data_IF_841645515412
#
_entry.id   IF_841645515412
#
_cell.length_a   1.000
_cell.length_b   1.000
_cell.length_c   1.000
_cell.angle_alpha   90.00
_cell.angle_beta   90.00
_cell.angle_gamma   90.00
#
_symmetry.space_group_name_H-M   'P 1'
#
loop_
_entity.id
_entity.type
_entity.pdbx_description
1 polymer ?
#
# COMPACT_ATOMS: atom_id res chain seq x y z
N UNK A 1 -11.98 -8.66 67.35
CA UNK A 1 -12.65 -9.29 66.70
C UNK A 1 -13.67 -8.30 65.24
N UNK A 2 -13.35 -8.84 64.07
CA UNK A 2 -14.29 -7.57 63.17
C UNK A 2 -13.59 -7.23 62.20
N UNK A 3 -12.24 -8.03 61.50
CA UNK A 3 -11.63 -7.69 59.86
C UNK A 3 -13.05 -7.18 59.11
N UNK A 4 -12.65 -6.10 58.30
CA UNK A 4 -13.18 -6.17 56.47
C UNK A 4 -12.93 -4.32 56.21
N UNK A 5 -13.12 -4.13 55.62
CA UNK A 5 -12.47 -4.83 53.93
C UNK A 5 -11.69 -3.49 53.02
N UNK A 6 -10.32 -3.55 52.38
CA UNK A 6 -9.82 -2.67 51.84
C UNK A 6 -10.37 -2.78 50.23
N UNK A 7 -10.85 -2.03 49.92
CA UNK A 7 -11.72 -1.67 48.29
C UNK A 7 -10.22 -1.47 47.58
N UNK A 8 -9.13 -2.21 47.26
CA UNK A 8 -7.88 -1.17 46.25
C UNK A 8 -9.00 -1.99 44.73
N UNK A 9 -9.47 -0.70 43.90
CA UNK A 9 -9.79 -1.07 42.71
C UNK A 9 -9.07 -0.74 41.67
N UNK A 10 -8.66 -2.15 41.60
CA UNK A 10 -7.54 -1.68 40.01
C UNK A 10 -8.11 -1.51 38.74
N UNK A 11 -7.97 -0.33 38.87
CA UNK A 11 -7.92 0.71 37.34
C UNK A 11 -6.92 -0.02 36.47
N UNK A 12 -6.66 -0.93 36.23
CA UNK A 12 -5.36 -1.74 34.86
C UNK A 12 -6.14 -1.45 33.73
N UNK A 13 -6.34 -0.41 33.34
CA UNK A 13 -6.93 -0.21 31.65
C UNK A 13 -5.29 -0.79 31.20
N UNK A 14 -5.59 -1.44 30.45
CA UNK A 14 -4.75 -1.96 29.19
C UNK A 14 -4.63 -1.51 28.52
N UNK A 15 -3.69 -0.20 28.52
CA UNK A 15 -3.77 0.53 27.06
C UNK A 15 -2.59 -0.53 26.60
N UNK A 16 -3.41 -1.55 25.76
CA UNK A 16 -3.02 -2.20 24.32
C UNK A 16 -2.03 -0.81 23.37
N UNK A 17 -1.19 -1.04 23.90
CA UNK A 17 -0.64 0.06 22.63
C UNK A 17 -0.36 -0.85 20.88
N UNK A 18 -1.26 -1.17 20.32
CA UNK A 18 -1.21 -1.59 19.62
C UNK A 18 0.11 -1.12 19.10
N UNK A 19 0.93 -1.62 19.15
CA UNK A 19 2.23 -2.02 18.39
C UNK A 19 1.94 -2.17 16.54
N UNK A 20 1.61 -1.32 15.82
CA UNK A 20 1.10 -1.10 14.76
C UNK A 20 2.71 -1.83 13.66
N UNK A 21 2.62 -3.37 13.72
CA UNK A 21 3.67 -4.07 13.44
C UNK A 21 4.22 -3.66 12.37
N UNK A 22 5.71 -3.08 12.40
CA UNK A 22 6.45 -2.53 11.58
C UNK A 22 7.03 -3.87 10.54
N UNK A 23 6.68 -5.18 9.94
CA UNK A 23 6.92 -6.15 9.36
C UNK A 23 7.09 -5.42 8.15
N UNK A 24 7.77 -5.74 7.34
CA UNK A 24 8.85 -5.68 6.15
C UNK A 24 8.10 -7.49 6.01
N UNK A 25 7.50 -7.18 4.76
CA UNK A 25 6.54 -8.72 4.77
C UNK A 25 7.25 -9.00 3.44
N UNK A 26 7.19 -10.19 2.90
CA UNK A 26 8.04 -10.89 1.84
C UNK A 26 6.89 -11.66 1.02
N UNK A 27 7.03 -11.74 -0.87
CA UNK A 27 6.38 -12.36 -1.29
C UNK A 27 7.33 -13.61 -2.27
N UNK A 28 7.14 -14.58 -2.42
CA UNK A 28 8.02 -15.20 -3.18
C UNK A 28 7.07 -15.44 -4.54
N UNK A 29 7.69 -14.92 -5.50
CA UNK A 29 6.91 -15.03 -7.13
C UNK A 29 7.33 -16.07 -7.80
N UNK A 30 8.72 -16.57 -7.47
CA UNK A 30 9.15 -17.78 -7.62
C UNK A 30 10.54 -17.88 -7.29
N UNK A 31 11.40 -19.08 -7.07
CA UNK A 31 12.06 -19.77 -6.26
C UNK A 31 13.37 -18.70 -6.33
N UNK A 32 13.66 -17.50 -7.17
CA UNK A 32 15.22 -16.59 -7.30
C UNK A 32 13.96 -14.86 -7.28
N UNK A 33 13.01 -14.39 -7.13
CA UNK A 33 12.51 -13.67 -7.45
C UNK A 33 11.06 -13.43 -6.34
N UNK A 34 11.24 -12.68 -5.73
CA UNK A 34 10.58 -11.78 -4.31
C UNK A 34 10.86 -10.56 -4.24
N UNK A 35 9.58 -10.16 -3.74
CA UNK A 35 9.29 -8.69 -3.50
C UNK A 35 9.30 -8.59 -1.99
N UNK A 36 9.97 -7.31 -1.60
CA UNK A 36 9.54 -6.78 -0.31
C UNK A 36 8.53 -5.26 -0.11
N UNK A 37 7.84 -5.67 0.91
CA UNK A 37 6.93 -4.53 0.71
C UNK A 37 6.71 -3.93 2.32
N UNK A 38 6.58 -2.49 2.76
CA UNK A 38 5.77 -2.16 3.77
C UNK A 38 4.32 -1.49 3.55
N UNK A 39 3.63 -1.57 4.59
CA UNK A 39 2.30 -0.98 4.66
C UNK A 39 2.35 -0.01 5.78
N UNK A 40 1.66 0.75 6.17
CA UNK A 40 1.16 1.52 7.44
C UNK A 40 0.50 2.33 7.40
N UNK A 41 -0.34 2.62 8.32
CA UNK A 41 -1.59 3.23 8.41
C UNK A 41 -1.69 4.68 7.56
N UNK A 42 -2.54 5.02 7.27
CA UNK A 42 -2.22 6.67 6.88
C UNK A 42 -2.07 7.23 7.56
N UNK A 43 -1.17 8.97 8.13
CA UNK A 43 -1.06 9.54 8.80
C UNK A 43 -1.08 10.83 8.26
N UNK A 44 -2.18 11.69 8.06
CA UNK A 44 -2.85 12.90 7.78
C UNK A 44 -1.72 13.99 7.73
N UNK A 45 -0.85 14.34 9.51
CA UNK A 45 0.16 15.00 9.69
C UNK A 45 1.05 14.87 9.10
N UNK A 46 1.56 13.80 8.50
CA UNK A 46 2.69 13.59 7.28
C UNK A 46 3.08 14.20 5.89
N UNK A 47 1.51 14.39 5.64
CA UNK A 47 1.43 14.67 4.12
C UNK A 47 0.57 16.11 3.98
N UNK A 48 0.72 16.68 2.74
CA UNK A 48 0.09 17.97 2.29
C UNK A 48 -1.33 17.67 1.35
N UNK A 49 -2.36 17.79 1.91
CA UNK A 49 -3.67 17.78 1.65
C UNK A 49 -4.30 19.03 0.89
N UNK A 50 -4.63 18.59 -0.21
CA UNK A 50 -5.28 19.41 -1.20
C UNK A 50 -6.92 19.20 -1.14
N UNK A 51 -7.75 20.02 -0.86
CA UNK A 51 -9.57 19.57 -1.01
C UNK A 51 -9.72 20.50 -1.81
N UNK A 52 -10.95 20.04 -2.91
CA UNK A 52 -11.13 20.19 -4.29
C UNK A 52 -12.96 19.89 -3.81
N UNK A 53 -14.09 21.01 -4.49
CA UNK A 53 -15.57 21.29 -4.22
C UNK A 53 -15.65 20.35 -5.74
N UNK A 54 -16.68 19.22 -5.54
CA UNK A 54 -17.13 18.55 -7.15
C UNK A 54 -18.26 18.31 -6.61
N UNK A 55 -19.32 19.31 -6.76
CA UNK A 55 -20.80 19.17 -6.60
C UNK A 55 -20.86 19.78 -5.14
N UNK A 56 -22.04 19.31 -4.16
CA UNK A 56 -21.83 19.86 -3.23
C UNK A 56 -20.54 18.93 -2.08
N UNK A 57 -19.93 17.77 -2.62
CA UNK A 57 -19.07 17.29 -1.58
C UNK A 57 -17.61 18.08 -1.85
N UNK A 58 -16.73 17.91 -0.70
CA UNK A 58 -15.27 18.47 -0.53
C UNK A 58 -14.74 16.72 -0.40
N UNK A 59 -13.61 16.77 -1.42
CA UNK A 59 -13.01 15.77 -1.45
C UNK A 59 -11.60 15.80 -1.64
N UNK A 60 -10.52 14.67 -1.11
CA UNK A 60 -9.07 15.02 -1.18
C UNK A 60 -8.64 15.03 -2.61
N UNK A 61 -8.58 16.10 -3.07
CA UNK A 61 -7.74 15.84 -5.02
C UNK A 61 -6.44 15.70 -5.04
N UNK A 62 -5.76 15.70 -3.94
CA UNK A 62 -4.31 15.90 -4.42
C UNK A 62 -3.90 15.61 -2.53
N UNK A 63 -2.47 14.22 -2.66
CA UNK A 63 -1.70 13.96 -1.81
C UNK A 63 -0.64 14.66 -2.12
N UNK A 64 0.36 15.09 -1.26
CA UNK A 64 1.77 15.64 -1.55
C UNK A 64 1.64 16.54 -2.97
N UNK A 65 0.55 17.28 -3.16
CA UNK A 65 0.92 17.61 -4.62
C UNK A 65 0.74 17.52 -5.49
N UNK A 66 0.09 15.52 -5.86
CA UNK A 66 0.08 14.79 -6.51
C UNK A 66 -1.61 14.45 -6.64
N UNK A 67 -1.80 14.38 -7.91
CA UNK A 67 -3.32 12.91 -7.70
C UNK A 67 -3.03 12.03 -7.07
N UNK A 68 -3.64 11.15 -6.46
CA UNK A 68 -3.63 10.08 -5.45
C UNK A 68 -4.77 9.03 -5.99
N UNK A 69 -4.32 7.69 -5.77
CA UNK A 69 -4.72 6.24 -6.08
C UNK A 69 -5.48 5.18 -4.99
N UNK A 70 -6.34 4.33 -4.67
CA UNK A 70 -6.99 4.09 -4.18
C UNK A 70 -8.50 4.31 -3.15
N UNK A 71 -8.85 5.29 -3.90
CA UNK A 71 -10.55 5.68 -3.47
C UNK A 71 -11.14 6.26 -5.20
N UNK A 72 -12.25 5.92 -4.97
CA UNK A 72 -13.47 6.29 -6.33
C UNK A 72 -13.89 7.22 -5.95
N UNK A 73 -14.61 8.25 -4.76
CA UNK A 73 -14.95 8.83 -4.22
C UNK A 73 -13.89 10.01 -3.86
N UNK A 74 -12.68 10.05 -3.10
CA UNK A 74 -12.02 10.51 -2.43
C UNK A 74 -12.20 11.19 -1.25
N UNK A 75 -13.50 11.17 -0.27
CA UNK A 75 -14.22 11.87 0.16
C UNK A 75 -13.50 11.69 1.77
N UNK A 76 -12.88 10.50 2.23
CA UNK A 76 -12.44 9.59 3.11
C UNK A 76 -10.83 9.92 3.23
N UNK A 77 -10.90 9.96 4.45
CA UNK A 77 -8.67 9.99 4.12
C UNK A 77 -8.33 8.85 3.87
N UNK A 78 -7.49 8.59 3.52
CA UNK A 78 -6.85 6.97 3.08
C UNK A 78 -6.70 6.22 4.69
N UNK A 79 -6.86 4.89 4.35
CA UNK A 79 -6.46 3.89 5.86
C UNK A 79 -4.90 3.79 5.81
N UNK A 80 -4.29 3.33 4.68
CA UNK A 80 -2.87 3.03 4.97
C UNK A 80 -2.75 3.16 3.31
N UNK A 81 -1.32 3.09 3.61
CA UNK A 81 -0.07 3.47 2.24
C UNK A 81 1.08 2.57 2.20
N UNK A 82 1.04 2.25 0.67
CA UNK A 82 2.82 1.35 0.67
C UNK A 82 3.30 2.35 0.47
N UNK A 83 4.41 2.49 1.95
CA UNK A 83 5.63 3.10 1.24
C UNK A 83 7.13 2.16 1.31
N UNK A 84 7.14 0.89 1.27
CA UNK A 84 7.92 0.47 0.49
C UNK A 84 7.60 -0.48 -0.34
N UNK A 85 8.03 -1.02 -1.48
CA UNK A 85 8.07 -1.85 -2.85
C UNK A 85 9.80 -2.06 -2.95
N UNK A 86 10.24 -3.35 -3.33
CA UNK A 86 11.68 -3.66 -3.51
C UNK A 86 11.04 -5.17 -4.41
N UNK A 87 12.01 -5.20 -5.04
CA UNK A 87 11.49 -6.85 -6.12
C UNK A 87 13.59 -6.93 -6.07
N UNK A 88 13.53 -8.06 -5.81
CA UNK A 88 14.72 -8.75 -5.46
C UNK A 88 14.86 -10.05 -6.85
N UNK A 89 15.88 -9.94 -7.99
CA UNK A 89 15.80 -10.97 -8.48
C UNK A 89 17.32 -11.25 -9.08
N UNK A 90 17.17 -12.62 -8.42
CA UNK A 90 19.04 -13.22 -8.44
C UNK A 90 19.83 -12.52 -7.96
N UNK A 91 19.45 -12.33 -6.31
CA UNK A 91 20.06 -11.67 -5.53
C UNK A 91 20.10 -10.20 -5.36
N UNK A 92 19.59 -9.46 -6.68
CA UNK A 92 19.71 -8.01 -6.90
C UNK A 92 18.20 -7.48 -6.58
N UNK A 93 18.27 -5.95 -5.70
CA UNK A 93 17.35 -5.50 -5.13
C UNK A 93 16.92 -4.16 -5.61
N UNK A 94 15.71 -4.07 -6.12
CA UNK A 94 15.91 -2.78 -6.80
C UNK A 94 14.34 -2.19 -6.29
N UNK A 95 14.38 -0.75 -5.45
CA UNK A 95 13.14 -0.58 -5.26
C UNK A 95 12.51 -0.17 -6.28
N UNK A 96 11.27 -0.02 -6.10
CA UNK A 96 9.91 0.62 -6.95
C UNK A 96 9.38 2.05 -6.58
N UNK A 97 8.93 2.35 -7.28
CA UNK A 97 8.33 3.82 -6.83
C UNK A 97 7.10 3.45 -6.53
N UNK A 98 6.60 3.86 -5.46
CA UNK A 98 5.48 3.70 -4.86
C UNK A 98 4.43 5.34 -4.37
N UNK A 99 5.21 5.73 -4.72
CA UNK A 99 4.30 7.36 -4.51
C UNK A 99 2.88 7.24 -4.98
N UNK A 100 1.88 7.74 -4.42
CA UNK A 100 0.25 7.90 -5.10
C UNK A 100 -0.07 7.01 -4.34
N UNK A 101 -0.02 5.88 -4.05
CA UNK A 101 -0.60 4.48 -3.57
C UNK A 101 -0.94 4.48 -2.20
N UNK A 102 -2.02 4.74 -2.52
CA UNK A 102 -2.96 3.95 -1.12
C UNK A 102 -4.11 3.32 -0.63
N UNK A 103 -4.26 2.65 0.20
CA UNK A 103 -5.13 1.78 0.44
C UNK A 103 -5.07 0.87 -0.29
N UNK A 104 -3.70 0.29 -0.39
CA UNK A 104 -3.53 -1.44 -1.63
C UNK A 104 -3.99 -2.30 -1.47
N UNK A 105 -4.78 -2.88 -0.65
CA UNK A 105 -5.47 -3.70 0.18
C UNK A 105 -6.07 -3.65 1.44
N UNK A 106 -7.57 -4.50 1.80
CA UNK A 106 -8.23 -4.18 3.12
C UNK A 106 -7.41 -5.14 4.54
N UNK A 107 -6.43 -6.06 3.94
CA UNK A 107 -6.21 -6.69 5.34
C UNK A 107 -4.64 -6.26 6.22
N UNK A 108 -4.58 -5.44 4.89
CA UNK A 108 -2.61 -4.63 5.48
C UNK A 108 -1.39 -5.99 4.74
N UNK A 109 -2.02 -6.17 3.93
CA UNK A 109 -0.94 -7.47 3.76
C UNK A 109 -1.67 -7.98 2.03
N UNK A 110 -0.04 -7.95 1.16
CA UNK A 110 -0.16 -8.17 -0.31
C UNK A 110 -0.07 -9.40 -0.55
N UNK A 111 -0.46 -10.06 -1.42
CA UNK A 111 -0.71 -11.29 -1.96
C UNK A 111 0.02 -11.32 -3.06
N UNK A 112 0.51 -12.63 -3.78
CA UNK A 112 0.88 -13.17 -4.73
C UNK A 112 0.47 -12.68 -6.09
N UNK A 113 -1.13 -12.84 -5.95
CA UNK A 113 -1.89 -12.84 -7.27
C UNK A 113 -2.10 -11.49 -7.42
N UNK A 114 -1.97 -10.76 -6.61
CA UNK A 114 -1.58 -9.35 -7.00
C UNK A 114 -0.59 -8.77 -7.75
N UNK A 115 0.43 -9.67 -8.33
CA UNK A 115 1.36 -9.55 -8.66
C UNK A 115 1.82 -10.78 -9.84
N UNK A 116 2.34 -9.91 -11.10
CA UNK A 116 2.48 -10.48 -12.36
C UNK A 116 3.87 -10.04 -12.66
N UNK A 117 4.77 -10.79 -13.06
CA UNK A 117 6.20 -10.64 -13.64
C UNK A 117 6.76 -10.90 -14.58
N UNK A 118 6.88 -10.22 -15.90
CA UNK A 118 6.80 -10.62 -17.55
C UNK A 118 8.19 -10.22 -17.46
N UNK A 119 9.05 -11.35 -18.03
CA UNK A 119 10.95 -11.22 -18.81
C UNK A 119 10.65 -11.11 -20.45
N UNK A 120 11.01 -9.89 -20.75
CA UNK A 120 11.43 -9.85 -21.98
C UNK A 120 12.77 -9.74 -21.97
N UNK A 121 13.35 -9.41 -23.76
CA UNK A 121 14.69 -10.09 -23.94
C UNK A 121 15.33 -9.37 -23.03
N UNK A 122 15.60 -7.81 -23.12
CA UNK A 122 16.25 -6.96 -21.84
C UNK A 122 15.79 -6.74 -20.50
N UNK A 123 14.87 -6.55 -20.30
CA UNK A 123 14.18 -6.39 -19.14
C UNK A 123 12.98 -6.72 -18.60
N UNK A 124 12.51 -6.61 -16.87
CA UNK A 124 11.60 -7.25 -16.42
C UNK A 124 10.36 -6.19 -16.54
N UNK A 125 9.29 -6.37 -16.90
CA UNK A 125 8.08 -6.23 -16.63
C UNK A 125 7.01 -6.22 -15.63
N UNK A 126 7.16 -5.81 -14.40
CA UNK A 126 6.29 -6.40 -12.97
C UNK A 126 4.73 -5.32 -13.02
N UNK A 127 4.07 -6.21 -13.26
CA UNK A 127 2.58 -5.70 -12.76
C UNK A 127 1.79 -6.14 -11.66
N UNK A 128 0.78 -4.71 -10.92
CA UNK A 128 0.50 -5.10 -9.55
C UNK A 128 -0.66 -4.27 -9.96
N UNK A 129 -1.87 -4.85 -9.31
CA UNK A 129 -2.86 -4.66 -8.51
C UNK A 129 -3.22 -4.04 -7.26
N UNK A 130 -4.03 -3.28 -6.93
CA UNK A 130 -4.29 -2.82 -5.44
C UNK A 130 -5.86 -2.21 -5.71
N UNK A 131 -6.26 -2.83 -4.47
CA UNK A 131 -7.78 -2.46 -3.74
C UNK A 131 -8.06 -2.60 -2.74
N UNK A 132 -8.53 -2.06 -1.89
CA UNK A 132 -9.05 -2.10 -0.50
C UNK A 132 -11.02 -2.27 -0.48
N UNK A 133 -11.32 -2.17 -1.68
CA UNK A 133 -12.81 -2.09 -2.16
C UNK A 133 -13.12 -0.69 -2.21
N UNK A 134 -12.66 0.33 -1.52
CA UNK A 134 -13.26 1.60 -2.03
C UNK A 134 -12.87 2.30 -3.31
N UNK A 135 -11.73 1.86 -3.94
CA UNK A 135 -11.27 1.99 -5.22
C UNK A 135 -10.07 1.03 -5.60
N UNK A 136 -9.80 1.10 -7.02
CA UNK A 136 -8.78 -0.22 -7.39
C UNK A 136 -8.17 0.25 -8.62
N UNK A 137 -6.79 0.27 -8.32
CA UNK A 137 -5.59 0.97 -9.36
C UNK A 137 -4.71 -0.11 -9.65
N UNK A 138 -4.09 0.07 -10.36
CA UNK A 138 -2.98 -0.68 -10.97
C UNK A 138 -1.91 -0.23 -11.33
N UNK A 139 -0.41 -0.47 -11.25
CA UNK A 139 1.01 -0.07 -11.26
C UNK A 139 1.85 -0.72 -11.96
N UNK A 140 2.54 -0.64 -13.19
CA UNK A 140 3.39 -0.97 -13.78
C UNK A 140 5.05 -0.65 -13.46
N UNK A 141 5.85 -1.22 -13.56
CA UNK A 141 7.47 -1.41 -13.23
C UNK A 141 8.47 -1.87 -14.08
N UNK A 142 8.81 -1.39 -14.89
CA UNK A 142 9.86 -1.67 -15.72
C UNK A 142 11.03 -1.40 -15.34
N UNK A 143 11.68 -2.79 -14.88
CA UNK A 143 13.38 -3.15 -14.18
C UNK A 143 14.36 -3.05 -15.43
N UNK A 144 15.12 -2.74 -15.49
CA UNK A 144 16.18 -2.57 -16.61
C UNK A 144 17.85 -2.70 -15.45
N UNK A 145 18.37 -3.94 -15.39
CA UNK A 145 19.80 -3.83 -15.05
C UNK A 145 19.95 -3.68 -13.50
N UNK A 146 18.72 -3.77 -12.77
CA UNK A 146 18.72 -3.43 -11.56
C UNK A 146 18.10 -2.12 -11.10
N UNK A 147 17.83 -1.44 -11.97
CA UNK A 147 17.07 0.07 -11.93
C UNK A 147 15.59 -0.01 -12.03
N UNK A 148 14.73 0.64 -11.58
CA UNK A 148 13.22 0.58 -12.05
C UNK A 148 12.69 1.71 -12.38
N UNK A 149 12.27 2.13 -13.39
CA UNK A 149 10.84 2.90 -13.72
C UNK A 149 9.58 2.85 -13.38
N UNK A 150 8.65 3.55 -12.73
CA UNK A 150 6.95 3.09 -12.70
C UNK A 150 6.77 3.81 -13.88
N UNK A 151 6.21 3.11 -14.99
CA UNK A 151 5.65 3.52 -16.46
C UNK A 151 4.15 3.73 -16.28
N UNK A 152 3.30 3.35 -15.15
CA UNK A 152 2.39 3.28 -15.37
C UNK A 152 1.60 3.68 -13.62
N UNK A 153 0.57 4.56 -13.94
CA UNK A 153 -0.10 4.59 -12.27
C UNK A 153 -1.44 4.49 -12.85
N UNK A 154 -2.72 3.74 -12.71
CA UNK A 154 -4.07 3.76 -13.23
C UNK A 154 -5.02 3.15 -12.85
N UNK A 155 -6.24 4.46 -12.90
CA UNK A 155 -7.36 3.27 -12.63
C UNK A 155 -8.47 3.10 -14.00
N UNK A 156 -7.83 2.91 -15.25
CA UNK A 156 -8.40 3.05 -16.13
C UNK A 156 -8.56 1.44 -16.41
N UNK A 157 -9.57 1.14 -16.84
CA UNK A 157 -9.66 -0.62 -16.91
C UNK A 157 -9.10 -0.91 -18.17
N UNK A 158 -8.61 -0.06 -19.14
CA UNK A 158 -7.83 -1.09 -19.89
C UNK A 158 -6.14 -1.37 -19.59
N UNK A 159 -5.92 -0.62 -18.56
CA UNK A 159 -4.83 -1.14 -18.06
C UNK A 159 -4.62 -2.18 -17.48
N UNK A 160 -5.71 -2.87 -16.95
CA UNK A 160 -6.08 -4.12 -16.07
C UNK A 160 -6.19 -5.59 -16.69
N UNK A 161 -5.82 -4.96 -18.74
CA UNK A 161 -5.77 -6.01 -19.33
C UNK A 161 -4.54 -7.33 -19.64
N UNK A 162 -3.57 -7.18 -18.73
CA UNK A 162 -2.28 -8.12 -18.21
C UNK A 162 -2.99 -8.78 -17.13
N UNK A 163 -4.27 -9.04 -16.78
CA UNK A 163 -4.86 -10.55 -16.02
C UNK A 163 -5.35 -10.94 -16.21
N UNK A 164 -5.64 -10.82 -18.04
CA UNK A 164 -6.59 -11.85 -18.02
C UNK A 164 -5.65 -12.62 -19.20
N UNK A 165 -4.45 -12.44 -19.05
CA UNK A 165 -3.33 -13.46 -19.62
C UNK A 165 -2.68 -14.36 -18.76
#
# INVERSE_FOLDING_TARGET
MKSKLIYILFFLLFFVHNSGQNKNNEIALSKNVHLNYKIRNFDNSKHLLKFCIKGAEKHICEIDNKKWFGSDLQIEYPKNELVKLSIKINGKTTNLDVSQMYNPNFSGQLIKNQFKLVKYKNYYKLFGYFSDGAGTYTSHWKIVNGKSNRILISNDEKDFGWQLD
#
